data_IF_623507543709
#
_entry.id   IF_623507543709
#
_cell.length_a   1.000
_cell.length_b   1.000
_cell.length_c   1.000
_cell.angle_alpha   90.00
_cell.angle_beta   90.00
_cell.angle_gamma   90.00
#
_symmetry.space_group_name_H-M   'P 1'
#
loop_
_entity.id
_entity.type
_entity.pdbx_description
1 polymer ?
#
# COMPACT_ATOMS: atom_id res chain seq x y z
N UNK A 1 83.35 -52.76 19.67
CA UNK A 1 82.39 -51.87 20.12
C UNK A 1 81.52 -50.58 19.00
N UNK A 2 82.98 -50.76 17.77
CA UNK A 2 82.53 -50.20 16.38
C UNK A 2 81.24 -51.03 16.11
N UNK A 3 81.11 -52.31 15.41
CA UNK A 3 80.00 -53.11 14.84
C UNK A 3 78.40 -52.89 15.44
N UNK A 4 78.37 -52.89 16.84
CA UNK A 4 77.14 -52.30 17.85
C UNK A 4 76.39 -51.34 17.34
N UNK A 5 77.24 -50.21 16.95
CA UNK A 5 76.78 -48.30 16.73
C UNK A 5 76.36 -48.51 15.39
N UNK A 6 76.84 -49.11 14.04
CA UNK A 6 76.77 -49.20 12.98
C UNK A 6 75.10 -49.70 12.98
N UNK A 7 74.80 -51.16 13.56
CA UNK A 7 73.26 -51.58 13.65
C UNK A 7 72.46 -51.00 14.37
N UNK A 8 72.84 -50.24 15.38
CA UNK A 8 72.00 -48.97 15.97
C UNK A 8 71.65 -48.06 14.95
N UNK A 9 72.55 -47.43 13.97
CA UNK A 9 72.16 -46.33 13.35
C UNK A 9 71.36 -46.67 12.01
N UNK A 10 71.23 -47.81 11.93
CA UNK A 10 70.92 -48.46 10.68
C UNK A 10 69.21 -48.72 11.04
N UNK A 11 68.70 -48.75 12.58
CA UNK A 11 67.58 -49.50 12.96
C UNK A 11 66.99 -47.63 13.12
N UNK A 12 67.41 -46.65 13.65
CA UNK A 12 66.68 -45.38 13.96
C UNK A 12 66.61 -44.66 12.49
N UNK A 13 66.94 -44.63 11.50
CA UNK A 13 66.53 -44.49 10.24
C UNK A 13 65.14 -44.98 9.65
N UNK A 14 64.42 -45.94 10.42
CA UNK A 14 63.52 -46.52 10.18
C UNK A 14 62.11 -46.19 10.99
N UNK A 15 62.23 -44.88 11.57
CA UNK A 15 60.95 -44.47 12.11
C UNK A 15 60.63 -42.62 11.76
N UNK A 16 59.48 -42.68 10.40
CA UNK A 16 58.25 -41.77 10.67
C UNK A 16 58.84 -40.70 8.95
N UNK A 17 58.95 -41.33 8.02
CA UNK A 17 58.76 -40.89 6.75
C UNK A 17 56.85 -41.19 6.79
N UNK A 18 56.29 -39.40 7.04
CA UNK A 18 54.88 -39.69 6.30
C UNK A 18 54.90 -39.95 5.20
N UNK A 19 53.63 -41.15 4.44
CA UNK A 19 53.49 -40.72 3.09
C UNK A 19 52.52 -40.04 2.88
N UNK A 20 53.05 -38.37 2.42
CA UNK A 20 52.90 -38.05 2.54
C UNK A 20 53.02 -37.01 1.10
N UNK A 21 52.21 -36.76 0.26
CA UNK A 21 52.42 -36.29 -1.39
C UNK A 21 52.43 -34.64 -1.29
N UNK A 22 53.48 -33.76 -1.30
CA UNK A 22 53.57 -32.72 -1.21
C UNK A 22 53.73 -32.39 -2.99
N UNK A 23 53.16 -31.38 -3.16
CA UNK A 23 53.13 -31.25 -4.58
C UNK A 23 53.52 -29.17 -4.59
N UNK A 24 54.72 -28.68 -4.62
CA UNK A 24 54.83 -27.81 -4.54
C UNK A 24 54.98 -26.85 -2.84
N UNK A 25 55.59 -27.89 -2.08
CA UNK A 25 55.71 -27.66 -0.57
C UNK A 25 56.71 -29.28 -0.16
N UNK A 26 57.29 -28.77 0.73
CA UNK A 26 58.31 -29.89 0.94
C UNK A 26 58.07 -30.24 2.84
N UNK A 27 56.78 -29.41 3.10
CA UNK A 27 56.55 -30.12 4.69
C UNK A 27 54.44 -29.71 4.07
N UNK A 28 54.60 -30.72 3.55
CA UNK A 28 53.03 -30.77 3.65
C UNK A 28 51.96 -30.84 5.09
N UNK A 29 50.58 -30.09 5.31
CA UNK A 29 50.31 -29.72 6.70
C UNK A 29 50.14 -31.53 7.16
N UNK A 30 50.40 -31.67 8.28
CA UNK A 30 50.26 -32.70 9.05
C UNK A 30 49.11 -33.81 9.04
N UNK A 31 48.06 -32.99 8.45
CA UNK A 31 46.56 -33.25 8.58
C UNK A 31 46.15 -33.96 7.21
N UNK A 32 47.10 -33.33 6.00
CA UNK A 32 46.84 -33.93 4.61
C UNK A 32 47.57 -34.97 4.23
N UNK A 33 46.81 -35.81 3.31
CA UNK A 33 47.76 -37.10 2.63
C UNK A 33 48.01 -36.42 1.16
N UNK A 34 47.53 -35.28 0.34
CA UNK A 34 47.70 -34.64 -0.24
C UNK A 34 48.09 -33.41 -0.26
N UNK A 35 49.34 -32.43 -0.32
CA UNK A 35 48.99 -31.05 -0.16
C UNK A 35 49.88 -30.43 -1.47
N UNK A 36 48.68 -29.73 -2.49
CA UNK A 36 49.40 -29.05 -3.91
C UNK A 36 49.76 -27.27 -3.67
N UNK A 37 50.63 -26.66 -3.52
CA UNK A 37 50.62 -25.25 -2.73
C UNK A 37 51.71 -24.58 -4.36
N UNK A 38 50.58 -24.00 -4.78
CA UNK A 38 51.18 -23.14 -5.60
C UNK A 38 50.56 -22.05 -5.70
N UNK A 39 51.08 -20.39 -6.06
CA UNK A 39 50.33 -19.05 -6.13
C UNK A 39 50.17 -19.33 -8.01
N UNK A 40 50.24 -19.67 -8.52
CA UNK A 40 50.17 -19.45 -10.02
C UNK A 40 49.87 -20.61 -10.77
N UNK A 41 49.31 -21.58 -10.47
CA UNK A 41 48.76 -22.66 -10.90
C UNK A 41 47.91 -23.26 -9.94
N UNK A 42 46.74 -24.12 -10.65
CA UNK A 42 45.83 -25.03 -9.78
C UNK A 42 46.04 -26.46 -10.79
N UNK A 43 44.69 -27.26 -9.94
CA UNK A 43 44.57 -28.56 -9.98
C UNK A 43 43.51 -29.02 -10.96
N UNK A 44 44.41 -29.98 -12.25
CA UNK A 44 42.90 -30.41 -13.13
C UNK A 44 42.96 -31.76 -12.67
N UNK A 45 41.59 -31.71 -12.07
CA UNK A 45 40.95 -33.05 -12.18
C UNK A 45 40.62 -33.80 -12.93
N UNK A 46 39.95 -35.05 -13.11
CA UNK A 46 39.55 -35.76 -14.17
C UNK A 46 38.61 -34.98 -14.96
N UNK A 47 38.70 -34.93 -16.24
CA UNK A 47 37.58 -34.28 -16.99
C UNK A 47 37.47 -34.97 -17.42
N UNK A 48 35.76 -35.36 -17.88
CA UNK A 48 34.91 -36.41 -18.72
C UNK A 48 33.84 -35.32 -19.00
N UNK A 49 32.75 -36.67 -19.83
CA UNK A 49 31.42 -35.97 -20.47
C UNK A 49 30.67 -36.46 -19.39
N UNK A 50 29.52 -36.02 -19.07
CA UNK A 50 28.17 -36.98 -18.46
C UNK A 50 28.20 -38.39 -18.86
N UNK A 51 28.25 -39.20 -19.99
CA UNK A 51 28.09 -40.09 -20.51
C UNK A 51 29.33 -40.64 -19.74
N UNK A 52 30.54 -40.46 -19.85
CA UNK A 52 31.53 -40.97 -19.20
C UNK A 52 31.20 -40.94 -18.19
N UNK A 53 31.18 -40.11 -17.22
CA UNK A 53 31.06 -40.34 -15.97
C UNK A 53 30.22 -40.99 -15.07
N UNK A 54 28.54 -41.29 -15.67
CA UNK A 54 27.72 -41.67 -15.51
C UNK A 54 28.32 -43.36 -15.51
N UNK A 55 29.39 -43.63 -16.48
CA UNK A 55 29.64 -45.13 -16.80
C UNK A 55 30.68 -45.31 -15.65
N UNK A 56 31.15 -45.07 -14.40
CA UNK A 56 31.47 -44.57 -13.46
C UNK A 56 30.80 -45.55 -12.69
N UNK A 57 30.22 -46.99 -12.77
CA UNK A 57 29.04 -47.68 -12.18
C UNK A 57 30.27 -48.83 -11.47
N UNK A 58 31.59 -49.51 -12.24
CA UNK A 58 31.50 -50.99 -11.56
C UNK A 58 33.05 -50.58 -11.32
N UNK A 59 33.67 -50.44 -10.07
CA UNK A 59 33.10 -50.64 -8.62
C UNK A 59 32.06 -49.20 -8.89
N UNK A 60 30.94 -49.70 -7.93
CA UNK A 60 30.55 -48.16 -7.95
C UNK A 60 31.46 -46.93 -7.34
N UNK A 61 31.10 -45.35 -7.68
CA UNK A 61 31.79 -44.32 -7.11
C UNK A 61 31.84 -44.43 -5.66
N UNK A 62 33.10 -43.74 -5.49
CA UNK A 62 33.29 -43.53 -3.91
C UNK A 62 32.72 -42.44 -3.78
N UNK A 63 32.15 -42.22 -2.27
CA UNK A 63 31.80 -40.47 -1.88
C UNK A 63 33.08 -39.64 -1.38
N UNK A 64 32.84 -39.05 -2.14
CA UNK A 64 33.70 -37.39 -2.20
C UNK A 64 34.87 -38.08 -3.65
N UNK A 65 34.54 -38.85 -4.49
CA UNK A 65 34.84 -38.73 -5.90
C UNK A 65 34.63 -37.37 -6.57
N UNK A 66 35.74 -36.89 -6.66
CA UNK A 66 35.58 -35.53 -7.67
C UNK A 66 36.10 -35.45 -8.83
N UNK A 67 35.29 -34.98 -10.35
CA UNK A 67 35.09 -34.93 -11.25
C UNK A 67 35.04 -33.38 -11.81
N UNK A 68 35.38 -32.85 -13.13
CA UNK A 68 35.14 -31.81 -13.83
C UNK A 68 34.31 -32.26 -15.02
N UNK A 69 32.90 -32.33 -14.92
CA UNK A 69 32.26 -32.67 -16.25
C UNK A 69 32.23 -31.47 -17.20
N UNK A 70 32.48 -31.89 -18.18
CA UNK A 70 32.79 -31.32 -19.66
C UNK A 70 31.62 -31.12 -20.45
N UNK A 71 30.15 -31.63 -20.31
CA UNK A 71 29.05 -31.64 -20.66
C UNK A 71 28.44 -30.54 -20.21
N UNK A 72 28.50 -30.11 -18.90
CA UNK A 72 27.58 -29.58 -18.18
C UNK A 72 28.46 -28.43 -17.77
N UNK A 73 29.70 -27.53 -17.69
CA UNK A 73 30.86 -27.32 -17.18
C UNK A 73 30.90 -27.18 -15.80
N UNK A 74 30.35 -28.18 -14.93
CA UNK A 74 30.57 -28.31 -13.21
C UNK A 74 31.28 -28.60 -12.69
N UNK A 75 31.99 -28.72 -11.42
CA UNK A 75 32.84 -29.55 -10.46
C UNK A 75 31.72 -30.71 -9.76
N UNK A 76 31.79 -32.18 -10.30
CA UNK A 76 30.70 -32.85 -9.72
C UNK A 76 31.62 -33.73 -9.03
N UNK A 77 30.49 -34.15 -7.53
CA UNK A 77 30.90 -34.74 -6.50
C UNK A 77 30.13 -35.71 -6.11
N UNK A 78 30.69 -37.04 -5.94
CA UNK A 78 29.76 -38.17 -5.80
C UNK A 78 29.61 -37.85 -4.54
N UNK A 79 28.16 -38.18 -3.78
CA UNK A 79 27.83 -38.46 -2.94
C UNK A 79 26.16 -38.84 -2.21
N UNK A 80 26.45 -39.54 -1.52
CA UNK A 80 25.15 -40.46 -0.99
C UNK A 80 24.07 -41.42 -1.84
N UNK A 81 25.54 -42.29 -2.88
CA UNK A 81 24.79 -42.75 -4.21
C UNK A 81 24.44 -42.15 -5.55
N UNK A 82 25.19 -40.89 -5.37
CA UNK A 82 24.83 -39.74 -6.37
C UNK A 82 25.72 -38.54 -6.69
N UNK A 83 25.45 -38.07 -8.00
CA UNK A 83 26.40 -37.30 -8.54
C UNK A 83 25.92 -35.69 -7.83
N UNK A 84 26.09 -34.98 -7.20
CA UNK A 84 26.20 -33.50 -6.75
C UNK A 84 26.94 -32.51 -7.81
N UNK A 85 26.47 -32.19 -8.67
CA UNK A 85 26.86 -31.33 -9.66
C UNK A 85 26.72 -29.45 -9.04
N UNK A 86 27.79 -28.82 -9.22
CA UNK A 86 28.21 -27.90 -8.54
C UNK A 86 28.49 -26.65 -9.58
N UNK A 87 27.62 -26.16 -9.99
CA UNK A 87 27.83 -25.26 -11.74
C UNK A 87 27.49 -23.76 -11.28
N UNK A 88 28.84 -23.37 -11.53
CA UNK A 88 28.74 -21.18 -11.39
C UNK A 88 27.89 -21.19 -12.67
N UNK A 89 27.27 -20.84 -12.13
CA UNK A 89 26.14 -20.45 -13.58
C UNK A 89 26.63 -18.21 -13.90
N UNK A 90 27.02 -18.24 -15.03
CA UNK A 90 27.50 -16.46 -14.92
C UNK A 90 26.13 -16.29 -16.17
N UNK A 91 24.98 -16.94 -15.99
CA UNK A 91 23.64 -16.59 -17.29
C UNK A 91 22.91 -16.17 -16.01
N UNK A 92 23.15 -16.50 -14.65
CA UNK A 92 22.50 -16.20 -13.28
C UNK A 92 21.61 -14.98 -13.56
N UNK A 93 20.62 -14.87 -13.54
CA UNK A 93 20.14 -13.40 -13.00
C UNK A 93 20.13 -12.71 -11.55
N UNK A 94 20.07 -13.87 -10.63
CA UNK A 94 20.79 -13.55 -9.46
C UNK A 94 22.27 -13.05 -9.36
N UNK A 95 22.41 -11.85 -7.84
CA UNK A 95 23.62 -11.60 -8.22
C UNK A 95 23.40 -11.24 -6.41
N UNK A 96 24.08 -12.44 -5.52
CA UNK A 96 24.49 -12.46 -3.96
C UNK A 96 25.37 -10.96 -3.75
N UNK A 97 24.66 -10.92 -2.35
CA UNK A 97 25.66 -9.77 -2.13
C UNK A 97 25.68 -9.65 -0.59
N UNK A 98 26.93 -9.58 0.09
CA UNK A 98 27.62 -10.01 1.48
C UNK A 98 28.24 -9.02 1.66
N UNK A 99 28.48 -7.93 0.79
CA UNK A 99 29.78 -6.75 1.07
C UNK A 99 29.63 -5.87 0.37
N UNK A 100 29.92 -4.62 0.41
CA UNK A 100 30.26 -3.60 -0.26
C UNK A 100 31.01 -4.27 -1.88
N UNK A 101 32.05 -5.41 -1.68
CA UNK A 101 32.83 -5.45 -2.71
C UNK A 101 31.51 -6.18 -3.82
N UNK A 102 30.90 -7.14 -3.23
CA UNK A 102 29.66 -7.61 -4.04
C UNK A 102 28.84 -6.84 -5.24
N UNK A 103 29.01 -5.50 -5.00
CA UNK A 103 28.53 -4.43 -5.85
C UNK A 103 29.24 -4.03 -6.75
N UNK A 104 28.27 -3.11 -7.69
CA UNK A 104 29.35 -2.44 -8.40
C UNK A 104 30.27 -1.08 -8.21
N UNK A 105 31.39 -1.18 -9.05
CA UNK A 105 32.21 -0.19 -7.67
C UNK A 105 31.36 1.51 -7.92
N UNK A 106 31.23 1.93 -6.84
CA UNK A 106 30.27 3.25 -6.71
C UNK A 106 31.44 4.12 -7.13
N UNK A 107 30.67 5.29 -7.96
CA UNK A 107 30.55 6.50 -8.64
C UNK A 107 30.51 7.47 -8.47
N UNK A 108 31.28 8.42 -7.55
CA UNK A 108 30.81 9.48 -6.61
C UNK A 108 29.67 9.60 -5.87
N UNK A 109 29.47 8.42 -4.70
CA UNK A 109 29.32 7.64 -3.98
C UNK A 109 27.66 6.74 -4.67
N UNK A 110 27.71 6.60 -5.87
CA UNK A 110 26.31 6.19 -6.38
C UNK A 110 26.56 4.64 -7.03
N UNK A 111 26.50 3.65 -6.24
CA UNK A 111 26.35 2.53 -6.61
C UNK A 111 24.97 1.95 -7.94
N UNK A 112 25.66 1.88 -8.76
CA UNK A 112 24.30 1.48 -9.82
C UNK A 112 24.22 0.06 -10.54
N UNK A 113 23.23 -0.36 -10.42
CA UNK A 113 22.42 -1.43 -10.32
C UNK A 113 22.40 -1.99 -11.70
N UNK A 114 22.65 -3.24 -12.27
CA UNK A 114 22.51 -3.78 -13.05
C UNK A 114 21.12 -4.12 -13.29
N UNK A 115 19.90 -3.27 -14.14
CA UNK A 115 19.14 -3.09 -14.25
C UNK A 115 18.17 -4.69 -15.01
N UNK A 116 19.00 -5.73 -15.16
CA UNK A 116 18.72 -7.29 -15.89
C UNK A 116 18.78 -7.99 -14.68
N UNK A 117 19.36 -7.46 -13.52
CA UNK A 117 19.57 -8.64 -12.12
C UNK A 117 18.66 -8.23 -10.71
N UNK A 118 18.78 -9.39 -9.98
CA UNK A 118 18.13 -9.26 -9.12
C UNK A 118 19.26 -9.36 -7.81
N UNK A 119 19.35 -8.34 -6.98
CA UNK A 119 20.49 -8.85 -6.06
C UNK A 119 19.81 -9.51 -4.68
N UNK A 120 20.24 -10.05 -4.06
CA UNK A 120 19.97 -11.13 -2.91
C UNK A 120 20.68 -10.79 -1.70
N UNK A 121 20.71 -9.80 -0.96
CA UNK A 121 21.53 -9.41 0.09
C UNK A 121 21.10 -10.59 1.31
N UNK A 122 22.30 -10.27 1.73
CA UNK A 122 22.75 -11.71 3.21
C UNK A 122 23.24 -11.13 4.01
N UNK A 123 23.03 -10.35 5.06
CA UNK A 123 23.42 -9.97 6.39
C UNK A 123 23.42 -8.79 6.03
N UNK A 124 23.98 -7.94 7.27
CA UNK A 124 24.01 -6.41 7.22
C UNK A 124 25.58 -5.81 6.40
N UNK A 125 24.75 -5.11 5.28
CA UNK A 125 25.95 -4.81 4.14
C UNK A 125 25.85 -3.38 4.04
N UNK A 126 26.81 -3.32 5.21
CA UNK A 126 27.34 -1.54 4.92
C UNK A 126 27.74 -0.87 3.42
N UNK A 127 27.39 0.14 3.17
CA UNK A 127 27.52 0.75 1.95
C UNK A 127 27.92 2.38 1.82
N UNK A 128 28.02 2.69 3.14
CA UNK A 128 28.54 4.03 3.59
C UNK A 128 29.68 4.44 3.02
N UNK A 129 30.41 5.88 2.62
CA UNK A 129 28.97 6.77 2.70
C UNK A 129 28.16 6.69 1.21
N UNK A 130 28.09 5.59 0.44
CA UNK A 130 27.22 5.18 -1.03
C UNK A 130 25.91 4.80 -0.84
N UNK A 131 25.15 5.43 -1.70
CA UNK A 131 23.79 4.82 -2.16
C UNK A 131 23.32 4.30 -3.29
N UNK A 132 22.25 3.22 -3.21
CA UNK A 132 22.53 2.11 -4.43
C UNK A 132 21.35 3.17 -5.46
N UNK A 133 21.31 3.57 -6.57
CA UNK A 133 20.80 3.25 -7.91
C UNK A 133 20.54 2.16 -8.42
N UNK A 134 18.88 1.65 -8.12
CA UNK A 134 18.61 0.33 -7.85
C UNK A 134 18.35 0.11 -9.86
N UNK A 135 18.35 1.58 -10.64
CA UNK A 135 18.23 1.37 -12.09
C UNK A 135 17.37 0.49 -12.22
N UNK A 136 16.14 0.10 -12.00
CA UNK A 136 15.31 -1.21 -12.25
C UNK A 136 15.67 -2.66 -12.33
N UNK A 137 17.05 -2.70 -11.14
CA UNK A 137 17.27 -3.86 -10.79
C UNK A 137 16.65 -4.62 -9.74
N UNK A 138 16.15 -6.05 -9.33
CA UNK A 138 15.18 -5.97 -8.56
C UNK A 138 16.11 -6.36 -6.78
N UNK A 139 15.50 -6.07 -5.38
CA UNK A 139 16.13 -6.33 -4.82
C UNK A 139 15.87 -7.51 -3.62
N UNK A 140 16.32 -8.15 -2.96
CA UNK A 140 15.47 -9.30 -2.03
C UNK A 140 16.52 -9.34 -1.08
N UNK A 141 15.90 -10.31 0.73
CA UNK A 141 16.72 -10.53 1.46
C UNK A 141 16.54 -12.22 1.51
N UNK A 142 16.14 -12.90 2.43
CA UNK A 142 15.43 -14.10 3.13
C UNK A 142 15.56 -13.39 4.90
N UNK A 143 15.99 -13.36 5.52
CA UNK A 143 15.87 -12.78 6.66
C UNK A 143 15.92 -11.41 6.80
N UNK A 144 14.84 -10.25 6.54
CA UNK A 144 14.83 -9.10 6.82
C UNK A 144 15.69 -8.52 8.36
N UNK A 145 15.65 -9.23 9.24
CA UNK A 145 16.02 -8.88 10.82
C UNK A 145 17.52 -8.75 10.60
N UNK A 146 18.40 -9.72 9.81
CA UNK A 146 19.50 -10.00 9.56
C UNK A 146 20.57 -9.26 8.35
N UNK A 147 19.56 -9.08 7.15
CA UNK A 147 19.64 -9.05 5.92
C UNK A 147 19.46 -7.54 5.51
N UNK A 148 20.22 -6.37 5.82
CA UNK A 148 20.44 -4.87 5.93
C UNK A 148 20.80 -4.34 4.66
N UNK A 149 20.46 -3.05 4.26
CA UNK A 149 21.61 -2.40 3.53
C UNK A 149 21.53 -1.08 4.36
N UNK A 150 22.78 -0.80 5.08
CA UNK A 150 23.02 0.22 5.63
C UNK A 150 24.18 1.44 5.52
N UNK A 151 23.61 2.62 5.30
CA UNK A 151 24.10 3.90 4.90
C UNK A 151 23.71 4.99 5.63
N UNK A 152 24.94 5.92 5.98
CA UNK A 152 24.97 7.14 6.60
C UNK A 152 24.95 8.31 5.33
N UNK A 153 24.54 8.16 3.85
CA UNK A 153 24.55 8.76 3.03
C UNK A 153 24.03 10.05 3.51
N UNK A 154 24.99 11.14 3.00
CA UNK A 154 24.55 12.85 3.71
C UNK A 154 23.09 13.29 2.97
N UNK A 155 21.89 13.76 3.40
CA UNK A 155 20.90 14.21 2.90
C UNK A 155 20.51 13.98 1.34
N UNK A 156 19.90 12.61 1.49
CA UNK A 156 19.83 11.94 0.49
C UNK A 156 19.17 10.53 1.18
N UNK A 157 18.49 9.69 0.29
CA UNK A 157 18.40 8.71 0.28
C UNK A 157 19.35 7.06 0.07
N UNK A 158 18.79 6.15 0.89
CA UNK A 158 20.24 4.90 0.80
C UNK A 158 19.59 4.40 -0.43
N UNK A 159 18.49 4.50 -1.23
CA UNK A 159 17.67 3.72 -2.10
C UNK A 159 17.72 4.90 -2.79
N UNK A 160 18.17 4.38 -4.24
CA UNK A 160 17.41 5.50 -5.48
C UNK A 160 16.81 4.97 -7.01
N UNK A 161 15.79 5.92 -6.84
CA UNK A 161 15.98 5.58 -9.02
C UNK A 161 14.90 6.36 -9.47
N UNK A 162 14.79 6.62 -10.60
CA UNK A 162 14.40 7.45 -11.50
C UNK A 162 13.96 6.92 -12.72
N UNK A 163 12.41 6.89 -13.28
CA UNK A 163 11.88 6.60 -14.21
C UNK A 163 12.64 5.10 -14.88
N UNK A 164 12.11 4.18 -13.83
CA UNK A 164 12.26 2.48 -13.47
C UNK A 164 11.59 2.04 -12.38
N UNK A 165 11.21 0.94 -12.62
CA UNK A 165 10.44 -0.46 -11.97
C UNK A 165 10.86 -0.02 -10.52
N UNK A 166 10.32 -0.74 -9.43
CA UNK A 166 10.84 -0.73 -7.87
C UNK A 166 10.40 -2.32 -7.85
N UNK A 167 11.27 -3.00 -7.33
CA UNK A 167 10.73 -4.24 -6.86
C UNK A 167 11.26 -4.43 -5.72
N UNK A 168 11.07 -4.36 -4.02
CA UNK A 168 12.22 -4.92 -3.10
C UNK A 168 10.89 -5.75 -2.22
N UNK A 169 12.12 -6.53 -1.91
CA UNK A 169 11.00 -7.75 -0.88
C UNK A 169 11.92 -8.72 0.21
N UNK A 170 12.02 -8.87 1.55
CA UNK A 170 12.17 -9.59 2.43
C UNK A 170 13.54 -9.01 2.65
N UNK A 171 13.79 -7.14 2.77
CA UNK A 171 14.77 -6.90 3.19
C UNK A 171 14.93 -5.94 3.78
N UNK A 172 15.82 -5.10 5.06
CA UNK A 172 15.65 -4.12 5.25
C UNK A 172 16.31 -3.31 5.28
N UNK A 173 16.27 -1.58 5.23
CA UNK A 173 17.13 -0.49 5.27
C UNK A 173 17.47 -0.05 6.47
N UNK A 174 18.31 0.56 6.55
CA UNK A 174 18.97 1.34 7.84
C UNK A 174 19.18 2.60 7.07
N UNK A 175 18.54 3.73 7.08
CA UNK A 175 19.18 5.41 6.83
C UNK A 175 20.02 5.08 8.52
N UNK A 176 21.33 5.56 8.19
CA UNK A 176 22.32 6.01 9.42
C UNK A 176 22.98 7.43 9.61
N UNK A 177 21.64 8.11 9.53
CA UNK A 177 22.20 9.28 10.02
C UNK A 177 20.76 10.12 10.40
N UNK A 178 20.58 11.50 11.15
CA UNK A 178 19.67 12.10 10.64
C UNK A 178 19.06 12.75 9.01
N UNK A 179 20.12 12.99 8.72
CA UNK A 179 20.05 13.46 7.50
C UNK A 179 19.58 12.63 6.14
N UNK A 180 19.86 11.14 6.25
CA UNK A 180 19.25 10.55 5.44
C UNK A 180 18.19 9.66 5.57
N UNK A 181 17.28 9.52 4.85
CA UNK A 181 16.23 8.25 4.20
C UNK A 181 16.35 7.62 3.86
N UNK A 182 15.29 6.19 3.93
CA UNK A 182 15.43 4.91 3.39
C UNK A 182 15.23 5.13 1.71
N UNK A 183 14.29 5.84 1.19
CA UNK A 183 13.56 5.93 -0.41
C UNK A 183 13.79 7.36 -0.84
N UNK A 184 13.88 7.41 -2.25
CA UNK A 184 14.06 8.43 -2.98
C UNK A 184 13.49 7.83 -4.07
N UNK A 185 12.24 7.79 -4.51
CA UNK A 185 11.40 7.06 -5.92
C UNK A 185 11.13 7.61 -6.31
N UNK A 186 11.19 8.12 -7.70
CA UNK A 186 10.27 8.58 -8.56
C UNK A 186 10.62 8.09 -10.14
N UNK A 187 9.31 8.49 -11.07
CA UNK A 187 8.75 8.62 -12.19
C UNK A 187 8.02 9.66 -12.80
N UNK A 188 8.23 10.28 -13.64
CA UNK A 188 8.20 11.29 -14.09
C UNK A 188 7.30 10.80 -15.59
N UNK A 189 7.36 9.73 -15.97
CA UNK A 189 6.35 9.18 -16.92
C UNK A 189 5.35 8.21 -17.04
N UNK A 190 5.40 8.30 -15.37
CA UNK A 190 4.05 7.89 -15.44
C UNK A 190 3.66 6.21 -15.79
N UNK A 191 4.88 5.77 -16.11
CA UNK A 191 4.44 4.06 -17.05
C UNK A 191 4.89 3.05 -15.71
N UNK A 192 6.21 3.25 -15.33
CA UNK A 192 6.76 2.46 -14.42
C UNK A 192 5.98 2.09 -12.72
N UNK A 193 6.20 1.15 -12.25
CA UNK A 193 5.46 0.51 -10.96
C UNK A 193 6.39 0.34 -9.74
N UNK A 194 5.73 0.74 -8.72
CA UNK A 194 6.61 0.83 -7.84
C UNK A 194 6.35 -0.36 -6.47
N UNK A 195 6.93 -1.78 -6.30
CA UNK A 195 6.48 -2.26 -5.57
C UNK A 195 7.36 -3.00 -4.19
N UNK A 196 6.81 -2.71 -3.05
CA UNK A 196 7.64 -2.98 -1.61
C UNK A 196 7.03 -3.79 -1.25
N UNK A 197 7.07 -5.33 -0.89
CA UNK A 197 6.78 -6.22 -0.39
C UNK A 197 7.10 -6.89 1.06
N UNK A 198 6.19 -7.96 1.28
CA UNK A 198 6.76 -8.34 2.72
C UNK A 198 8.00 -8.29 2.98
N UNK A 199 8.35 -7.49 4.72
CA UNK A 199 9.68 -7.41 5.18
C UNK A 199 10.63 -6.72 4.52
N UNK A 200 9.90 -5.63 3.69
CA UNK A 200 10.72 -4.60 3.14
C UNK A 200 10.95 -3.11 4.37
N UNK A 201 11.43 -3.47 5.35
CA UNK A 201 11.31 -3.00 6.36
C UNK A 201 12.49 -1.48 6.74
N UNK A 202 11.92 -0.35 7.04
CA UNK A 202 12.84 0.98 7.29
C UNK A 202 13.10 0.87 9.09
N UNK A 203 14.16 0.58 9.43
CA UNK A 203 14.39 0.64 10.66
C UNK A 203 15.81 1.97 11.03
N UNK A 204 15.51 2.57 12.51
CA UNK A 204 16.66 3.76 12.44
C UNK A 204 17.43 2.96 14.03
N UNK A 205 18.29 1.82 13.34
CA UNK A 205 18.98 0.84 14.13
C UNK A 205 20.61 1.60 14.56
N UNK A 206 20.76 2.91 14.20
CA UNK A 206 21.95 2.98 14.05
C UNK A 206 21.99 4.70 14.70
N UNK A 207 20.35 5.25 15.06
CA UNK A 207 20.08 6.20 15.46
C UNK A 207 18.71 6.80 14.87
N UNK A 208 18.46 8.19 15.07
CA UNK A 208 17.81 8.66 14.76
C UNK A 208 17.59 8.90 12.81
N UNK A 209 16.72 8.81 12.35
CA UNK A 209 16.97 9.20 10.85
C UNK A 209 15.90 10.02 10.39
N UNK A 210 16.19 10.61 8.82
CA UNK A 210 14.83 11.59 8.92
C UNK A 210 13.64 10.80 8.32
N UNK A 211 13.71 9.67 8.08
CA UNK A 211 12.39 9.17 7.98
C UNK A 211 12.31 7.97 6.50
N UNK A 212 10.81 7.37 6.30
CA UNK A 212 11.33 6.46 5.24
C UNK A 212 11.70 7.24 3.73
N UNK A 213 10.76 8.16 3.33
CA UNK A 213 10.94 9.16 2.33
C UNK A 213 10.31 9.28 1.68
N UNK A 214 10.83 9.34 0.30
CA UNK A 214 9.58 9.35 -0.78
C UNK A 214 8.93 9.06 -2.02
N UNK A 215 8.28 8.15 -2.25
CA UNK A 215 7.72 7.48 -3.34
C UNK A 215 7.06 8.56 -4.35
N UNK A 216 7.19 9.01 -5.74
CA UNK A 216 6.61 9.75 -6.52
C UNK A 216 6.16 9.13 -7.96
N UNK A 217 5.25 9.67 -8.45
CA UNK A 217 4.46 9.79 -9.95
C UNK A 217 4.49 7.86 -10.97
N UNK A 218 4.91 6.88 -10.18
CA UNK A 218 4.20 6.04 -10.72
C UNK A 218 3.02 5.04 -10.52
N UNK A 219 2.71 4.48 -12.03
CA UNK A 219 1.36 4.32 -12.83
C UNK A 219 0.43 3.34 -11.99
N UNK A 220 1.63 2.68 -10.34
CA UNK A 220 0.88 1.84 -9.49
C UNK A 220 2.00 1.90 -8.27
N UNK A 221 1.29 2.41 -7.42
CA UNK A 221 2.62 2.16 -6.04
C UNK A 221 2.01 1.20 -5.24
N UNK A 222 2.39 0.54 -4.84
CA UNK A 222 2.34 -0.82 -4.12
C UNK A 222 3.12 -1.15 -2.45
N UNK A 223 2.50 -0.89 -1.40
CA UNK A 223 3.33 -1.17 -0.13
C UNK A 223 2.34 -2.45 0.59
N UNK A 224 3.15 -3.72 0.97
CA UNK A 224 2.57 -4.20 1.57
C UNK A 224 3.78 -4.67 2.81
N UNK A 225 3.21 -5.61 3.88
CA UNK A 225 3.53 -6.06 4.97
C UNK A 225 5.04 -5.66 5.54
N UNK A 226 4.83 -4.55 5.71
CA UNK A 226 6.33 -3.74 5.98
C UNK A 226 6.50 -3.38 7.71
N UNK A 227 7.33 -3.04 8.10
CA UNK A 227 7.84 -2.75 9.02
C UNK A 227 8.50 -1.50 9.69
N UNK A 228 8.64 -0.13 9.80
CA UNK A 228 9.10 1.14 9.83
C UNK A 228 9.00 1.54 11.28
N UNK A 229 10.27 1.64 11.89
CA UNK A 229 10.17 1.73 12.84
C UNK A 229 11.44 3.40 12.77
N UNK A 230 10.90 4.33 12.36
CA UNK A 230 11.43 5.70 12.35
C UNK A 230 11.02 6.86 12.37
N UNK A 231 11.65 7.52 12.35
CA UNK A 231 11.23 9.26 12.92
C UNK A 231 10.17 9.76 12.30
N UNK A 232 10.08 9.31 10.63
CA UNK A 232 9.23 10.01 10.17
C UNK A 232 8.89 8.94 9.10
N UNK A 233 7.63 8.91 8.24
CA UNK A 233 6.94 8.20 7.63
C UNK A 233 7.57 8.41 5.72
N UNK A 234 6.23 7.62 5.30
CA UNK A 234 6.36 7.85 3.74
C UNK A 234 5.73 9.10 2.99
N UNK A 235 6.44 9.95 2.11
CA UNK A 235 5.36 10.79 1.66
C UNK A 235 5.13 10.13 0.14
N UNK A 236 3.84 10.08 -0.49
CA UNK A 236 3.76 9.89 -2.07
C UNK A 236 3.27 11.22 -2.84
N UNK A 237 4.05 11.28 -3.80
CA UNK A 237 3.77 12.48 -4.18
C UNK A 237 3.43 12.44 -6.00
N UNK A 238 3.41 13.54 -6.47
CA UNK A 238 3.40 13.49 -8.55
C UNK A 238 2.36 12.61 -9.01
N UNK A 239 2.61 12.03 -10.31
CA UNK A 239 1.46 11.33 -11.07
C UNK A 239 1.03 10.13 -10.37
N UNK A 240 0.15 9.68 -9.78
CA UNK A 240 0.09 8.45 -9.22
C UNK A 240 -1.17 7.90 -9.91
N UNK A 241 -1.32 6.41 -10.64
CA UNK A 241 -1.98 5.60 -11.07
C UNK A 241 -3.18 5.30 -9.85
N UNK A 242 -2.54 4.32 -9.26
CA UNK A 242 -3.25 3.49 -8.08
C UNK A 242 -2.31 3.89 -6.63
N UNK A 243 -2.01 3.84 -5.61
CA UNK A 243 -1.55 3.50 -4.54
C UNK A 243 -2.07 2.74 -3.80
N UNK A 244 -1.40 1.92 -2.74
CA UNK A 244 -1.95 0.80 -1.74
C UNK A 244 -0.96 0.41 -0.84
N UNK A 245 -1.59 0.65 0.28
CA UNK A 245 -1.03 0.18 1.21
C UNK A 245 -1.38 -0.41 2.35
N UNK A 246 -0.73 -1.51 2.84
CA UNK A 246 -1.48 -2.55 3.84
C UNK A 246 -0.96 -3.76 4.29
N UNK A 247 -1.20 -3.86 5.47
CA UNK A 247 -0.51 -4.75 6.47
C UNK A 247 0.72 -3.75 7.13
N UNK A 248 1.47 -2.75 6.85
CA UNK A 248 2.19 -1.91 7.32
C UNK A 248 2.13 -1.95 8.48
N UNK A 249 3.12 -2.30 9.48
CA UNK A 249 3.66 -1.19 10.84
C UNK A 249 4.44 -0.21 11.18
N UNK A 250 3.77 0.64 11.58
CA UNK A 250 4.50 2.33 11.51
C UNK A 250 4.20 2.42 12.63
N UNK A 251 5.50 2.51 13.21
CA UNK A 251 6.06 3.28 14.85
C UNK A 251 6.71 3.95 14.72
N UNK A 252 7.66 4.47 15.77
CA UNK A 252 8.45 5.68 16.05
C UNK A 252 8.54 6.94 15.21
N UNK A 253 6.92 7.65 15.10
CA UNK A 253 6.88 8.53 13.88
C UNK A 253 6.84 9.83 15.53
N UNK A 254 7.72 10.12 15.36
CA UNK A 254 7.85 11.27 16.05
C UNK A 254 8.03 12.82 15.21
N UNK A 255 8.08 12.72 14.16
CA UNK A 255 8.05 14.22 13.42
C UNK A 255 7.39 13.58 12.13
N UNK A 256 6.63 14.58 11.73
CA UNK A 256 5.56 14.27 10.77
C UNK A 256 4.23 13.21 10.44
N UNK A 257 4.30 12.34 9.91
CA UNK A 257 3.07 11.39 9.43
C UNK A 257 3.34 10.18 9.23
N UNK A 258 2.80 8.97 9.63
CA UNK A 258 3.20 7.73 8.85
C UNK A 258 2.74 7.93 7.77
N UNK A 259 2.10 8.04 6.78
CA UNK A 259 2.10 8.11 5.85
C UNK A 259 1.56 9.67 5.58
N UNK A 260 2.02 10.37 4.40
CA UNK A 260 2.06 11.82 3.96
C UNK A 260 1.60 11.81 2.39
N UNK A 261 0.22 12.29 1.87
CA UNK A 261 0.25 12.21 0.73
C UNK A 261 0.27 14.26 0.34
N UNK A 262 1.34 13.87 -0.64
CA UNK A 262 2.46 15.37 -0.89
C UNK A 262 0.87 16.50 -1.45
N UNK A 263 1.33 17.59 -1.67
CA UNK A 263 0.02 18.42 -2.25
C UNK A 263 0.35 18.60 -4.03
N UNK A 264 1.25 17.71 -4.05
CA UNK A 264 1.67 17.60 -5.88
C UNK A 264 1.11 16.27 -6.24
N UNK A 265 0.36 15.52 -5.07
CA UNK A 265 -0.37 14.00 -5.45
C UNK A 265 -1.43 13.98 -6.30
N UNK A 266 -1.81 13.61 -7.43
CA UNK A 266 -2.43 13.14 -8.51
C UNK A 266 -2.78 11.85 -7.87
N UNK A 267 -4.20 11.47 -7.76
CA UNK A 267 -4.19 9.84 -8.02
C UNK A 267 -5.64 9.40 -8.59
N UNK A 268 -5.42 8.04 -9.10
CA UNK A 268 -7.24 8.01 -9.49
C UNK A 268 -7.84 6.93 -8.38
N UNK A 269 -6.55 6.17 -8.01
CA UNK A 269 -7.09 5.35 -6.31
C UNK A 269 -6.57 5.02 -5.69
N UNK A 270 -6.54 5.66 -4.00
CA UNK A 270 -5.55 5.43 -2.84
C UNK A 270 -6.35 4.14 -2.27
N UNK A 271 -6.00 3.20 -1.77
CA UNK A 271 -6.17 2.21 -0.98
C UNK A 271 -5.41 2.17 0.12
N UNK A 272 -5.70 2.60 1.77
CA UNK A 272 -4.67 2.61 2.41
C UNK A 272 -5.87 1.66 3.98
N UNK A 273 -5.24 0.02 3.55
CA UNK A 273 -6.35 -0.64 4.51
C UNK A 273 -5.28 -1.64 5.54
N UNK A 274 -5.69 -1.94 6.81
CA UNK A 274 -5.81 -3.01 7.94
C UNK A 274 -3.96 -2.50 8.35
N UNK A 275 -3.43 -1.07 7.67
CA UNK A 275 -2.23 -0.90 8.85
C UNK A 275 -2.78 -0.61 10.02
N UNK A 276 -1.24 -0.91 10.64
CA UNK A 276 -1.07 -0.40 12.17
C UNK A 276 -0.28 0.95 12.30
N UNK A 277 -0.87 2.05 12.89
CA UNK A 277 0.06 3.16 13.52
C UNK A 277 0.18 2.66 14.78
N UNK A 278 1.33 3.11 15.80
CA UNK A 278 1.60 2.64 17.14
C UNK A 278 2.86 3.50 17.39
N UNK A 279 2.34 4.94 17.41
CA UNK A 279 3.33 5.57 17.97
C UNK A 279 2.47 6.98 19.22
N UNK A 280 3.12 7.53 20.10
CA UNK A 280 2.79 8.62 20.39
C UNK A 280 2.59 9.94 19.80
N UNK A 281 1.78 10.56 19.53
CA UNK A 281 1.56 11.84 18.97
C UNK A 281 1.33 11.65 17.51
N UNK A 282 2.14 13.10 16.99
CA UNK A 282 2.12 13.33 15.69
C UNK A 282 0.77 12.75 14.69
N UNK A 283 0.82 12.47 13.22
CA UNK A 283 -0.30 12.37 12.49
C UNK A 283 -0.36 11.10 11.96
N UNK A 284 -1.26 10.62 11.89
CA UNK A 284 -1.33 9.41 10.81
C UNK A 284 -1.38 8.96 9.68
N UNK A 285 -2.07 9.73 9.20
CA UNK A 285 -2.54 9.85 7.32
C UNK A 285 -2.68 11.44 7.08
N UNK A 286 -1.79 12.00 6.39
CA UNK A 286 -1.88 13.18 6.48
C UNK A 286 -2.14 13.68 4.81
N UNK A 287 -2.75 14.08 4.32
CA UNK A 287 -3.30 14.69 3.30
C UNK A 287 -3.43 16.66 2.77
N UNK A 288 -2.26 16.65 1.92
CA UNK A 288 -2.21 17.85 1.81
C UNK A 288 -2.90 18.64 1.16
N UNK A 289 -3.89 17.86 -0.04
CA UNK A 289 -4.79 18.26 -0.91
C UNK A 289 -6.17 17.32 -1.39
N UNK A 290 -7.06 17.73 -1.70
CA UNK A 290 -7.74 16.49 -2.17
C UNK A 290 -8.50 17.24 -4.02
N UNK A 291 -8.27 17.89 -4.33
CA UNK A 291 -8.75 17.86 -5.53
C UNK A 291 -8.26 17.02 -6.42
N UNK A 292 -7.07 16.74 -6.42
CA UNK A 292 -6.85 16.40 -7.49
C UNK A 292 -6.40 14.17 -7.11
N UNK A 293 -7.56 13.73 -6.00
CA UNK A 293 -7.32 12.71 -5.63
C UNK A 293 -8.85 12.36 -6.54
N UNK A 294 -8.86 11.03 -7.19
CA UNK A 294 -10.35 10.71 -7.42
C UNK A 294 -11.09 9.72 -6.49
N UNK A 295 -10.68 8.76 -6.10
CA UNK A 295 -11.20 7.52 -5.12
C UNK A 295 -10.14 7.15 -4.10
N UNK A 296 -10.54 7.75 -3.01
CA UNK A 296 -10.00 6.88 -1.69
C UNK A 296 -10.86 6.05 -0.83
N UNK A 297 -9.93 4.96 0.08
CA UNK A 297 -10.57 4.58 0.70
C UNK A 297 -9.24 4.22 1.27
N UNK A 298 -9.94 4.10 2.76
CA UNK A 298 -9.23 3.80 4.08
C UNK A 298 -10.16 2.91 4.96
N UNK A 299 -9.21 2.00 5.22
CA UNK A 299 -10.75 0.69 5.29
C UNK A 299 -9.81 0.21 6.77
N UNK A 300 -10.07 -0.38 7.73
CA UNK A 300 -9.71 -1.49 8.88
C UNK A 300 -8.34 -1.25 9.82
N UNK A 301 -7.95 0.58 9.52
CA UNK A 301 -6.76 0.59 9.99
C UNK A 301 -6.76 1.13 11.78
N UNK A 302 -5.59 0.50 12.49
CA UNK A 302 -5.40 0.80 13.51
C UNK A 302 -4.96 2.10 13.83
N UNK A 303 -5.41 2.90 14.70
CA UNK A 303 -4.39 3.93 15.22
C UNK A 303 -3.86 3.63 16.83
N UNK A 304 -3.02 3.37 17.49
CA UNK A 304 -2.84 3.56 18.56
C UNK A 304 -1.97 4.56 19.05
N UNK A 305 -2.32 5.23 19.91
CA UNK A 305 -1.43 6.39 20.50
C UNK A 305 -1.61 7.96 19.57
N UNK A 306 -1.35 7.70 18.67
CA UNK A 306 -1.17 8.46 17.80
C UNK A 306 -2.64 10.11 18.63
N UNK A 307 -2.02 11.14 18.01
CA UNK A 307 -2.19 12.12 18.72
C UNK A 307 -3.39 12.37 17.58
N UNK A 308 -3.11 12.97 15.84
CA UNK A 308 -4.19 13.68 15.09
C UNK A 308 -4.37 12.10 14.30
N UNK A 309 -4.88 11.17 13.77
CA UNK A 309 -5.47 10.23 13.11
C UNK A 309 -5.32 10.58 11.15
N UNK A 310 -6.14 11.87 11.65
CA UNK A 310 -6.03 12.35 9.95
C UNK A 310 -6.29 13.87 10.15
N UNK A 311 -5.05 14.25 8.80
CA UNK A 311 -4.80 15.98 9.43
C UNK A 311 -5.55 16.03 7.54
N UNK A 312 -5.72 16.88 7.06
CA UNK A 312 -6.26 17.73 6.05
C UNK A 312 -7.76 16.64 5.31
N UNK A 313 -8.04 15.74 6.11
CA UNK A 313 -9.61 15.13 5.44
C UNK A 313 -10.28 15.15 6.88
N UNK A 314 -11.50 14.57 6.56
CA UNK A 314 -12.51 14.02 7.17
C UNK A 314 -13.30 12.65 6.82
N UNK A 315 -13.88 12.30 8.09
CA UNK A 315 -14.83 11.11 7.42
C UNK A 315 -16.10 11.68 6.48
N UNK A 316 -16.26 12.50 6.45
CA UNK A 316 -17.31 13.32 5.49
C UNK A 316 -17.02 13.99 4.27
N UNK A 317 -15.52 13.45 3.70
CA UNK A 317 -14.57 13.91 2.54
C UNK A 317 -15.36 13.29 1.39
N UNK A 318 -15.34 13.95 0.48
CA UNK A 318 -16.17 13.47 -1.39
C UNK A 318 -15.96 12.15 -1.65
N UNK A 319 -14.21 12.47 -1.96
CA UNK A 319 -13.62 11.72 -2.61
C UNK A 319 -13.42 10.38 -1.41
N UNK A 320 -13.25 10.17 -0.56
CA UNK A 320 -13.18 9.22 0.74
C UNK A 320 -14.18 8.92 0.36
N UNK A 321 -13.91 6.62 1.14
CA UNK A 321 -14.73 5.74 2.06
C UNK A 321 -13.77 5.67 3.00
N UNK A 322 -14.21 6.20 4.26
CA UNK A 322 -14.07 4.94 5.81
C UNK A 322 -14.71 4.50 6.05
N UNK A 323 -13.98 3.34 7.03
CA UNK A 323 -14.87 2.47 7.28
C UNK A 323 -13.65 1.21 8.13
N UNK A 324 -14.48 1.27 9.71
CA UNK A 324 -13.92 0.39 10.52
C UNK A 324 -12.15 0.94 11.39
N UNK A 325 -11.95 2.32 11.40
CA UNK A 325 -11.01 2.81 11.37
C UNK A 325 -10.76 2.79 12.99
N UNK A 326 -9.65 2.62 13.66
CA UNK A 326 -9.48 3.20 15.26
C UNK A 326 -9.96 4.82 15.34
N UNK A 327 -10.45 5.29 15.98
CA UNK A 327 -10.74 6.69 16.38
C UNK A 327 -11.32 7.57 15.15
N UNK A 328 -11.45 7.32 14.55
CA UNK A 328 -11.80 8.01 12.96
C UNK A 328 -13.69 7.60 12.49
N UNK A 329 -14.39 8.11 12.54
CA UNK A 329 -15.68 8.00 12.23
C UNK A 329 -15.90 7.59 10.92
N UNK A 330 -16.85 6.28 10.78
CA UNK A 330 -16.84 5.67 9.50
C UNK A 330 -17.86 6.58 8.66
N UNK A 331 -17.33 6.75 7.21
CA UNK A 331 -18.25 7.45 6.41
C UNK A 331 -19.77 7.48 6.15
N UNK A 332 -20.52 8.45 6.63
CA UNK A 332 -21.99 8.43 5.98
C UNK A 332 -22.58 9.76 4.40
N UNK A 333 -22.90 8.91 4.09
CA UNK A 333 -24.12 9.75 3.27
C UNK A 333 -25.12 10.02 3.85
N UNK A 334 -25.57 11.16 4.60
CA UNK A 334 -26.51 11.83 5.23
C UNK A 334 -26.69 13.03 4.77
N UNK A 335 -28.06 13.05 5.06
CA UNK A 335 -28.86 14.96 4.73
C UNK A 335 -30.31 14.73 6.19
N UNK A 336 -29.99 16.08 6.54
CA UNK A 336 -31.59 16.37 6.80
C UNK A 336 -32.20 17.68 6.61
N UNK A 337 -32.73 18.12 6.16
CA UNK A 337 -33.46 19.26 6.29
C UNK A 337 -34.84 19.38 6.69
N UNK A 338 -35.21 20.54 7.19
CA UNK A 338 -36.70 20.49 7.81
C UNK A 338 -36.78 21.90 7.57
N UNK A 339 -38.15 22.46 8.31
CA UNK A 339 -38.82 24.21 8.09
C UNK A 339 -38.34 23.94 9.59
N UNK A 340 -37.63 25.44 10.20
CA UNK A 340 -37.69 26.24 11.56
C UNK A 340 -39.17 26.75 11.70
N UNK A 341 -39.20 27.24 13.30
CA UNK A 341 -40.19 27.70 13.55
C UNK A 341 -40.36 29.27 12.39
N UNK A 342 -41.32 29.46 11.97
CA UNK A 342 -41.44 31.17 10.94
C UNK A 342 -40.99 30.74 9.75
N UNK A 343 -40.12 29.91 9.07
CA UNK A 343 -40.23 29.69 7.70
C UNK A 343 -41.24 28.96 6.35
N UNK A 344 -41.88 28.44 7.40
CA UNK A 344 -43.23 27.62 7.12
C UNK A 344 -44.43 28.70 5.95
N UNK A 345 -44.22 30.27 6.28
CA UNK A 345 -44.93 31.10 5.68
C UNK A 345 -45.16 31.44 4.55
N UNK A 346 -44.63 30.40 3.64
CA UNK A 346 -45.16 30.19 2.18
C UNK A 346 -46.14 29.33 1.43
N UNK A 347 -47.53 29.70 1.20
CA UNK A 347 -48.20 28.74 1.14
C UNK A 347 -48.04 27.75 -0.06
N UNK A 348 -48.09 26.43 -0.40
CA UNK A 348 -47.90 26.13 -2.09
C UNK A 348 -49.26 26.01 -2.75
N UNK A 349 -48.95 26.60 -3.80
CA UNK A 349 -49.99 27.10 -4.83
C UNK A 349 -49.73 25.70 -5.74
N UNK A 350 -51.17 25.45 -6.16
CA UNK A 350 -51.69 24.35 -7.06
C UNK A 350 -52.21 24.94 -8.35
N UNK A 351 -51.78 25.94 -8.71
CA UNK A 351 -52.69 26.78 -10.27
C UNK A 351 -51.77 26.79 -10.97
N UNK A 352 -50.04 27.06 -10.41
CA UNK A 352 -48.78 27.16 -11.36
C UNK A 352 -48.74 25.89 -12.26
N UNK A 353 -47.24 26.27 -12.60
CA UNK A 353 -46.67 24.60 -13.39
C UNK A 353 -46.72 23.16 -12.77
N UNK A 354 -47.53 22.57 -13.00
CA UNK A 354 -47.61 21.12 -12.63
C UNK A 354 -47.01 19.65 -13.52
N UNK A 355 -46.61 18.96 -12.58
CA UNK A 355 -45.98 17.67 -13.58
C UNK A 355 -46.87 16.52 -13.05
N UNK A 356 -48.15 15.84 -14.10
CA UNK A 356 -48.60 15.14 -13.60
C UNK A 356 -49.39 15.60 -12.16
N UNK A 357 -50.13 17.08 -11.77
CA UNK A 357 -50.70 17.48 -10.69
C UNK A 357 -49.86 17.79 -9.81
N UNK A 358 -48.65 17.35 -9.52
CA UNK A 358 -47.64 17.69 -8.53
C UNK A 358 -47.29 19.31 -8.34
N UNK A 359 -47.07 19.96 -7.26
CA UNK A 359 -46.13 20.96 -7.03
C UNK A 359 -45.02 20.67 -6.16
N UNK A 360 -44.16 21.25 -6.24
CA UNK A 360 -43.50 21.29 -5.17
C UNK A 360 -43.59 22.16 -3.65
N UNK A 361 -43.22 21.24 -2.74
CA UNK A 361 -43.81 21.79 -1.55
C UNK A 361 -42.79 23.09 -1.40
N UNK A 362 -43.55 24.29 -0.87
CA UNK A 362 -42.81 25.59 -1.22
C UNK A 362 -43.06 25.79 0.39
N UNK A 363 -41.46 26.57 0.94
CA UNK A 363 -41.16 27.34 2.02
C UNK A 363 -39.82 27.10 2.17
N UNK A 364 -39.24 27.68 2.83
CA UNK A 364 -37.48 27.94 3.48
C UNK A 364 -37.43 26.75 4.23
N UNK A 365 -36.36 25.62 3.78
CA UNK A 365 -35.37 24.84 4.07
C UNK A 365 -33.96 25.11 5.25
N UNK A 366 -33.77 24.79 6.08
CA UNK A 366 -32.56 24.80 6.70
C UNK A 366 -32.26 23.46 6.85
N UNK A 367 -30.85 23.03 6.61
CA UNK A 367 -30.10 21.70 6.90
C UNK A 367 -29.40 21.74 8.36
N UNK A 368 -29.93 20.87 8.95
CA UNK A 368 -28.92 20.10 10.19
C UNK A 368 -27.93 19.58 9.89
N UNK A 369 -27.83 18.67 9.11
CA UNK A 369 -26.50 18.67 8.56
C UNK A 369 -26.41 17.86 6.97
N UNK A 370 -25.24 17.85 6.22
CA UNK A 370 -25.42 17.57 5.16
C UNK A 370 -24.14 16.47 4.69
N UNK A 371 -24.06 15.24 5.17
CA UNK A 371 -22.42 14.75 4.90
C UNK A 371 -22.56 14.16 3.57
N UNK A 372 -21.68 14.25 2.06
CA UNK A 372 -21.91 13.85 0.50
C UNK A 372 -23.24 14.54 -0.14
N UNK A 373 -23.80 15.43 0.50
CA UNK A 373 -25.01 15.96 0.31
C UNK A 373 -24.73 17.45 0.22
N UNK A 374 -25.59 18.17 -0.71
CA UNK A 374 -25.98 19.68 -0.78
C UNK A 374 -27.52 19.69 -0.04
N UNK A 375 -27.73 20.43 1.23
CA UNK A 375 -29.06 20.74 0.86
C UNK A 375 -29.59 22.46 0.94
N UNK A 376 -30.22 22.31 0.42
CA UNK A 376 -30.37 23.83 -0.22
C UNK A 376 -31.47 24.25 0.11
N UNK A 377 -31.80 25.70 0.22
CA UNK A 377 -32.87 26.32 1.46
C UNK A 377 -34.06 26.15 0.71
N UNK A 378 -34.57 25.15 -0.10
CA UNK A 378 -35.85 25.23 -0.80
C UNK A 378 -36.07 23.79 -1.39
N UNK A 379 -36.24 22.99 -0.03
CA UNK A 379 -36.84 21.56 -0.53
C UNK A 379 -36.15 20.79 -1.35
N UNK A 380 -34.63 21.28 -1.44
CA UNK A 380 -33.63 20.10 -2.39
C UNK A 380 -32.68 19.55 -1.51
N UNK A 381 -32.50 18.63 -2.20
CA UNK A 381 -30.98 17.77 -1.42
C UNK A 381 -30.26 17.03 -2.32
N UNK A 382 -29.31 17.29 -2.72
CA UNK A 382 -28.45 17.27 -3.92
C UNK A 382 -27.29 16.06 -3.67
N UNK A 383 -26.91 15.04 -4.43
CA UNK A 383 -26.00 14.06 -4.06
C UNK A 383 -24.65 14.52 -4.65
N UNK A 384 -23.72 14.96 -3.86
CA UNK A 384 -22.32 15.20 -4.19
C UNK A 384 -21.20 14.28 -3.84
N UNK A 385 -21.68 12.98 -3.40
CA UNK A 385 -20.74 11.75 -3.45
C UNK A 385 -20.12 11.40 -4.54
N UNK A 386 -19.08 10.49 -4.93
CA UNK A 386 -18.78 10.45 -6.09
C UNK A 386 -19.24 8.74 -6.64
N UNK A 387 -19.67 8.04 -5.76
CA UNK A 387 -20.10 6.61 -6.03
C UNK A 387 -21.59 6.52 -5.92
N UNK A 388 -22.53 5.94 -7.05
CA UNK A 388 -23.65 5.66 -6.67
C UNK A 388 -23.97 4.92 -5.26
N UNK A 389 -24.93 5.78 -4.74
CA UNK A 389 -25.78 5.23 -3.55
C UNK A 389 -27.12 4.53 -3.74
N UNK A 390 -27.62 3.65 -2.61
CA UNK A 390 -29.39 3.61 -3.03
C UNK A 390 -29.83 4.60 -1.73
N UNK A 391 -30.27 5.70 -1.76
CA UNK A 391 -30.96 6.13 -0.93
C UNK A 391 -32.15 6.35 0.05
N UNK A 392 -32.25 5.64 1.64
CA UNK A 392 -33.30 5.93 1.91
C UNK A 392 -33.11 7.36 2.29
N UNK A 393 -35.09 7.69 1.69
CA UNK A 393 -35.61 8.73 2.11
C UNK A 393 -36.54 8.57 2.51
N UNK A 394 -36.81 9.40 4.30
CA UNK A 394 -37.80 9.77 4.66
C UNK A 394 -38.58 10.80 4.83
N UNK A 395 -39.61 11.82 4.07
CA UNK A 395 -40.24 13.09 4.54
C UNK A 395 -41.57 12.70 4.98
N UNK A 396 -41.60 13.70 5.97
CA UNK A 396 -43.02 14.67 6.95
C UNK A 396 -43.21 15.67 6.73
N UNK A 397 -44.42 15.63 6.53
CA UNK A 397 -45.14 17.36 6.11
C UNK A 397 -46.23 16.92 7.32
N UNK A 398 -46.22 18.49 7.82
CA UNK A 398 -47.45 18.80 8.46
C UNK A 398 -48.28 19.81 7.96
N UNK A 399 -49.37 19.92 7.74
CA UNK A 399 -50.27 20.94 7.19
C UNK A 399 -51.55 20.90 7.89
N UNK A 400 -52.38 22.47 7.01
CA UNK A 400 -53.73 22.43 7.42
C UNK A 400 -54.85 22.72 6.39
N UNK A 401 -55.72 21.89 6.20
CA UNK A 401 -56.39 22.45 4.79
C UNK A 401 -57.19 23.34 4.96
N UNK A 402 -57.19 24.31 3.66
CA UNK A 402 -57.95 25.70 4.00
C UNK A 402 -59.67 25.89 3.25
N UNK A 403 -60.18 24.44 3.06
CA UNK A 403 -61.65 24.05 2.43
C UNK A 403 -62.12 22.59 3.03
N UNK A 404 -62.67 22.37 3.15
CA UNK A 404 -64.22 20.73 2.97
C UNK A 404 -63.69 19.96 2.01
N UNK A 405 -62.99 18.45 2.50
CA UNK A 405 -63.31 17.66 1.54
C UNK A 405 -62.19 17.85 0.64
N UNK A 406 -61.29 18.65 0.96
CA UNK A 406 -59.43 18.81 0.52
C UNK A 406 -59.15 17.06 0.84
N UNK A 407 -58.16 16.52 -0.35
CA UNK A 407 -57.33 15.85 -0.57
C UNK A 407 -56.35 15.59 -1.16
N UNK A 408 -55.24 15.24 -0.38
CA UNK A 408 -53.71 15.82 -0.69
C UNK A 408 -53.00 13.79 -1.42
N UNK A 409 -52.18 14.33 -2.07
CA UNK A 409 -51.12 13.00 -2.35
C UNK A 409 -49.64 13.38 -1.76
N UNK A 410 -48.75 13.11 -1.56
CA UNK A 410 -47.23 13.78 -1.41
C UNK A 410 -46.28 12.22 -2.15
N UNK A 411 -45.54 12.74 -2.56
CA UNK A 411 -44.55 11.99 -3.77
C UNK A 411 -42.88 12.70 -3.41
N UNK A 412 -41.79 11.91 -3.49
CA UNK A 412 -40.27 12.10 -3.93
C UNK A 412 -40.58 12.42 -5.50
N UNK A 413 -39.60 13.44 -5.78
CA UNK A 413 -39.65 13.50 -7.08
C UNK A 413 -38.21 13.63 -7.45
N UNK A 414 -37.26 13.04 -8.57
CA UNK A 414 -35.34 12.96 -8.72
C UNK A 414 -35.58 13.76 -9.65
N UNK A 415 -34.89 14.66 -10.36
CA UNK A 415 -33.61 15.83 -11.11
C UNK A 415 -35.00 16.43 -11.50
N UNK A 416 -36.26 16.54 -11.20
CA UNK A 416 -37.65 17.73 -11.42
C UNK A 416 -38.51 16.63 -11.76
N UNK A 417 -38.30 15.34 -12.61
CA UNK A 417 -39.39 14.51 -12.54
C UNK A 417 -40.10 13.50 -11.54
N UNK A 418 -40.90 12.61 -11.99
CA UNK A 418 -41.64 12.26 -10.59
C UNK A 418 -41.04 10.57 -11.37
N UNK A 419 -40.76 10.07 -10.11
CA UNK A 419 -40.21 8.76 -10.40
C UNK A 419 -41.20 7.45 -10.47
N UNK A 420 -40.81 6.77 -11.79
CA UNK A 420 -41.99 5.73 -12.01
C UNK A 420 -41.94 4.61 -10.99
N UNK A 421 -43.03 4.05 -10.86
CA UNK A 421 -43.06 3.21 -9.62
C UNK A 421 -42.52 3.22 -8.28
N UNK A 422 -42.72 4.43 -7.64
CA UNK A 422 -42.64 4.65 -6.49
C UNK A 422 -44.01 4.68 -5.49
N UNK A 423 -43.59 4.69 -4.40
CA UNK A 423 -44.84 4.77 -2.90
C UNK A 423 -45.51 6.21 -3.09
N UNK A 424 -46.50 6.46 -2.85
CA UNK A 424 -46.88 7.60 -2.95
C UNK A 424 -47.93 7.32 -1.51
N UNK A 425 -47.71 8.73 -0.62
CA UNK A 425 -49.09 8.77 0.21
C UNK A 425 -50.67 9.48 0.37
N UNK A 426 -51.48 9.33 0.15
CA UNK A 426 -52.65 10.08 -0.30
C UNK A 426 -53.51 9.88 1.22
N UNK A 427 -53.58 11.19 1.50
CA UNK A 427 -54.57 11.59 2.16
C UNK A 427 -56.45 11.96 1.76
N UNK A 428 -57.17 11.33 2.13
CA UNK A 428 -58.31 11.24 1.38
C UNK A 428 -59.53 12.43 2.38
N UNK A 429 -60.44 12.16 1.95
CA UNK A 429 -61.03 13.28 2.32
C UNK A 429 -60.81 14.21 4.00
N UNK A 430 -60.37 15.46 4.02
CA UNK A 430 -60.65 16.10 5.39
C UNK A 430 -61.40 17.31 5.64
N UNK A 431 -62.20 17.73 6.97
CA UNK A 431 -62.88 18.70 6.67
C UNK A 431 -62.27 19.86 6.66
N UNK A 432 -62.67 21.46 6.63
CA UNK A 432 -62.30 22.69 6.72
C UNK A 432 -61.53 22.89 8.18
N UNK A 433 -59.96 23.28 7.93
CA UNK A 433 -59.10 23.91 8.97
C UNK A 433 -58.64 22.83 9.82
N UNK A 434 -58.71 21.26 8.92
CA UNK A 434 -58.26 20.50 9.30
C UNK A 434 -56.93 19.73 9.21
N UNK A 435 -56.24 19.55 10.43
CA UNK A 435 -55.06 19.38 10.90
C UNK A 435 -54.55 18.27 10.36
N UNK A 436 -53.56 17.68 9.02
CA UNK A 436 -52.66 16.64 8.71
C UNK A 436 -51.60 16.44 8.91
N UNK A 437 -51.18 15.22 8.94
CA UNK A 437 -49.37 14.96 8.79
C UNK A 437 -49.94 13.49 7.57
N UNK A 438 -48.37 13.50 6.41
CA UNK A 438 -48.43 12.86 5.42
C UNK A 438 -47.22 12.78 5.28
N UNK A 439 -46.87 11.28 5.42
CA UNK A 439 -45.20 10.98 5.95
C UNK A 439 -44.91 9.75 4.66
N UNK A 440 -44.14 9.95 3.86
CA UNK A 440 -43.43 8.84 2.96
C UNK A 440 -41.88 8.24 3.27
N UNK A 441 -41.97 7.26 3.04
CA UNK A 441 -40.07 6.16 3.07
C UNK A 441 -40.34 5.34 1.60
N UNK A 442 -39.25 5.81 1.15
CA UNK A 442 -39.23 5.35 -0.21
C UNK A 442 -37.16 5.31 -0.37
N UNK A 443 -36.64 4.35 -1.31
CA UNK A 443 -35.42 4.65 -1.44
C UNK A 443 -35.29 4.86 -3.73
N UNK A 444 -34.25 5.26 -3.67
CA UNK A 444 -33.91 6.05 -4.84
C UNK A 444 -32.67 5.37 -5.23
N UNK A 445 -31.72 5.05 -6.44
CA UNK A 445 -30.52 4.95 -6.69
C UNK A 445 -30.30 6.10 -7.08
N UNK A 446 -29.29 7.23 -6.39
CA UNK A 446 -28.60 8.22 -6.75
C UNK A 446 -26.97 8.27 -7.02
N UNK A 447 -26.83 9.00 -8.30
CA UNK A 447 -25.51 9.26 -8.90
C UNK A 447 -25.40 10.60 -8.66
N UNK A 448 -23.90 11.20 -8.53
CA UNK A 448 -23.50 12.53 -8.60
C UNK A 448 -24.38 13.62 -9.22
N UNK A 449 -24.64 14.49 -8.72
CA UNK A 449 -25.68 15.77 -9.12
C UNK A 449 -26.85 15.46 -9.33
N UNK A 450 -27.63 14.17 -9.24
CA UNK A 450 -28.74 13.72 -8.56
C UNK A 450 -28.96 14.81 -7.90
N UNK A 451 -30.56 15.25 -7.69
CA UNK A 451 -31.48 15.98 -6.56
C UNK A 451 -32.56 15.41 -6.96
N UNK A 452 -32.75 15.45 -5.02
CA UNK A 452 -34.18 15.02 -4.47
C UNK A 452 -35.21 15.90 -3.98
N UNK A 453 -36.23 16.21 -4.22
CA UNK A 453 -37.12 17.22 -3.72
C UNK A 453 -38.11 16.43 -3.43
N UNK A 454 -39.40 17.17 -2.28
CA UNK A 454 -40.85 16.77 -2.33
C UNK A 454 -41.86 17.76 -2.54
N UNK A 455 -42.87 16.61 -3.19
CA UNK A 455 -43.80 17.11 -4.11
C UNK A 455 -45.15 16.65 -3.61
N UNK A 456 -46.18 17.88 -3.78
CA UNK A 456 -47.62 17.39 -3.19
C UNK A 456 -48.47 17.63 -4.58
N UNK A 457 -49.59 17.14 -4.55
CA UNK A 457 -50.18 16.82 -5.30
C UNK A 457 -52.21 16.89 -4.43
N UNK A 458 -52.79 17.87 -5.03
CA UNK A 458 -54.48 18.18 -4.68
C UNK A 458 -55.03 17.09 -5.34
N UNK A 459 -55.59 16.50 -5.03
CA UNK A 459 -57.00 15.12 -5.70
C UNK A 459 -58.03 15.79 -5.34
N UNK A 460 -58.65 16.76 -4.92
CA UNK A 460 -59.81 17.90 -4.57
C UNK A 460 -59.99 18.84 -3.50
N UNK A 461 -60.71 19.46 -3.88
CA UNK A 461 -60.69 21.36 -3.74
C UNK A 461 -60.08 22.24 -4.58
N UNK A 462 -60.30 23.78 -4.10
CA UNK A 462 -59.76 25.07 -4.70
C UNK A 462 -58.75 26.19 -3.77
N UNK A 463 -58.20 25.58 -2.77
CA UNK A 463 -57.24 26.83 -1.87
C UNK A 463 -56.03 26.07 -1.83
N UNK A 464 -54.86 27.20 -1.27
CA UNK A 464 -53.33 26.70 -1.30
C UNK A 464 -53.08 25.96 -0.29
N UNK A 465 -51.81 25.36 0.00
CA UNK A 465 -51.62 24.66 1.04
C UNK A 465 -50.51 25.13 2.05
N UNK A 466 -50.64 25.93 3.24
CA UNK A 466 -49.64 26.25 3.94
C UNK A 466 -49.06 24.92 4.95
N UNK A 467 -47.71 24.37 4.58
CA UNK A 467 -46.89 23.23 5.31
C UNK A 467 -46.61 23.92 6.40
N UNK A 468 -47.30 23.59 7.67
CA UNK A 468 -46.53 24.28 9.28
C UNK A 468 -45.27 23.83 10.05
N UNK A 469 -44.82 22.67 8.93
CA UNK A 469 -43.76 21.36 9.60
C UNK A 469 -43.46 20.98 8.22
N UNK A 470 -41.91 20.42 8.06
CA UNK A 470 -41.06 19.65 7.12
C UNK A 470 -40.30 18.78 7.62
N UNK A 471 -39.83 18.04 7.45
CA UNK A 471 -38.74 16.96 7.57
C UNK A 471 -38.45 16.06 5.92
N UNK A 472 -37.06 16.02 5.80
CA UNK A 472 -36.92 15.34 4.88
C UNK A 472 -35.39 15.33 5.25
N UNK A 473 -35.22 13.49 5.38
CA UNK A 473 -34.29 12.72 5.88
C UNK A 473 -33.91 11.69 4.53
N UNK A 474 -32.59 11.93 4.43
CA UNK A 474 -31.90 10.98 3.13
C UNK A 474 -30.40 10.24 3.86
N UNK A 475 -30.57 9.49 3.67
CA UNK A 475 -29.36 8.42 3.55
C UNK A 475 -29.10 7.52 3.08
N UNK A 476 -27.61 6.69 2.88
CA UNK A 476 -27.39 5.62 2.05
C UNK A 476 -27.84 4.42 3.22
#
# INVERSE_FOLDING_TARGET
>A
MKSKLVIVCMFLGLFLGYAQVGIGTTTPDPTSLLEIKSDTAGILIPRMTLVQRDAISDPAPANGLQIYNTTNNTLDIYSNSSWKSFAYSPDSNLVYVYSLSDLPAPESGGITLDETKMYVFSGSVVISPNYININGAGLRGTDPQKDQIISDVANGAVLRSSNKSIYIKELAVVPASSSTTAYDFSDTTGTFFCNIFSGSSVVDAMGPSSGVGTISGFSAITILQNYWNTTNGIKIGGTVGKFTSGYNFIVGISNGAGIELLGDMTANDIDIANNYFIYTGNIGLKVNSTESLDRGRLTTNMFRGVGTPLDGITSAEIGWNMSQNTDIPDTKAIALSYFNEGNSNVATDFTGTTISGFVKVAGTTTSAYAQKFTASNNNRITYDGRRPIVAKISTTINAESGTTDSSYTIAVFKNGDMVSDQPVNTLNSIANKGKFQLSLSTELDLVTTDYIEVYIRRNSGDDTLLVTAFQFNVSD
#
